data_IF_665622984539
#
_entry.id   IF_665622984539
#
_cell.length_a   1.000
_cell.length_b   1.000
_cell.length_c   1.000
_cell.angle_alpha   90.00
_cell.angle_beta   90.00
_cell.angle_gamma   90.00
#
_symmetry.space_group_name_H-M   'P 1'
#
loop_
_entity.id
_entity.type
_entity.pdbx_description
1 polymer ?
#
# COMPACT_ATOMS: atom_id res chain seq x y z
N UNK A 1 -0.71 -24.34 -15.27
CA UNK A 1 -1.81 -25.50 -15.09
C UNK A 1 -2.95 -24.97 -16.24
N UNK A 2 -3.49 -23.75 -16.57
CA UNK A 2 -4.37 -23.37 -16.89
C UNK A 2 -3.88 -23.12 -18.57
N UNK A 3 -2.37 -22.48 -18.85
CA UNK A 3 -1.66 -22.87 -19.93
C UNK A 3 -1.35 -24.31 -20.20
N UNK A 4 -1.29 -25.25 -19.64
CA UNK A 4 -1.30 -25.99 -20.46
C UNK A 4 -2.55 -27.28 -21.12
N UNK A 5 -3.36 -26.59 -20.18
CA UNK A 5 -5.40 -27.08 -20.43
C UNK A 5 -5.21 -26.37 -21.91
N UNK A 6 -5.43 -25.35 -22.15
CA UNK A 6 -5.94 -24.55 -23.21
C UNK A 6 -4.94 -24.46 -23.84
N UNK A 7 -3.78 -25.38 -24.13
CA UNK A 7 -2.71 -25.44 -25.21
C UNK A 7 -1.76 -24.54 -25.38
N UNK A 8 -1.77 -23.16 -24.95
CA UNK A 8 -0.95 -21.84 -25.22
C UNK A 8 0.42 -22.20 -24.36
N UNK A 9 0.67 -23.07 -23.80
CA UNK A 9 2.12 -23.49 -23.19
C UNK A 9 3.01 -23.57 -24.08
N UNK A 10 3.58 -22.23 -24.70
CA UNK A 10 4.86 -22.67 -25.58
C UNK A 10 5.87 -22.09 -25.18
N UNK A 11 7.05 -23.02 -25.38
CA UNK A 11 8.33 -22.56 -25.02
C UNK A 11 8.97 -21.10 -24.92
N UNK A 12 8.63 -20.37 -25.58
CA UNK A 12 8.76 -18.97 -26.17
C UNK A 12 8.25 -18.41 -24.94
N UNK A 13 6.94 -18.62 -24.30
CA UNK A 13 5.63 -17.91 -23.55
C UNK A 13 6.45 -18.32 -22.06
N UNK A 14 6.91 -19.62 -22.29
CA UNK A 14 7.77 -19.81 -20.54
C UNK A 14 8.87 -19.49 -20.27
N UNK A 15 9.79 -19.56 -21.47
CA UNK A 15 10.92 -18.44 -21.00
C UNK A 15 10.64 -17.40 -20.45
N UNK A 16 10.28 -16.57 -21.80
CA UNK A 16 9.75 -14.81 -21.29
C UNK A 16 9.13 -14.37 -19.94
N UNK A 17 8.48 -15.77 -19.74
CA UNK A 17 8.24 -15.97 -18.54
C UNK A 17 8.68 -15.57 -16.76
N UNK A 18 9.87 -16.35 -16.59
CA UNK A 18 10.74 -17.07 -16.55
C UNK A 18 11.93 -15.43 -16.48
N UNK A 19 12.07 -15.20 -17.71
CA UNK A 19 13.39 -13.75 -17.75
C UNK A 19 12.14 -12.77 -16.60
N UNK A 20 10.90 -12.68 -17.20
CA UNK A 20 10.03 -10.96 -16.62
C UNK A 20 10.05 -11.64 -14.69
N UNK A 21 9.34 -12.84 -14.19
CA UNK A 21 9.81 -12.53 -13.28
C UNK A 21 11.22 -12.76 -12.66
N UNK A 22 12.37 -13.14 -13.12
CA UNK A 22 13.93 -13.37 -12.44
C UNK A 22 13.92 -11.89 -12.58
N UNK A 23 13.86 -10.85 -13.71
CA UNK A 23 14.04 -9.05 -13.69
C UNK A 23 13.11 -8.50 -12.63
N UNK A 24 11.64 -8.91 -12.21
CA UNK A 24 10.89 -8.03 -11.27
C UNK A 24 11.84 -8.44 -9.85
N UNK A 25 11.63 -9.47 -9.60
CA UNK A 25 12.72 -10.24 -8.59
C UNK A 25 13.42 -9.01 -8.07
N UNK A 26 14.52 -9.29 -8.96
CA UNK A 26 15.73 -8.74 -9.07
C UNK A 26 15.88 -7.07 -8.62
N UNK A 27 14.96 -6.37 -9.42
CA UNK A 27 14.57 -5.37 -8.78
C UNK A 27 13.56 -5.18 -7.51
N UNK A 28 12.85 -5.79 -7.07
CA UNK A 28 12.26 -5.62 -5.70
C UNK A 28 13.42 -6.41 -4.72
N UNK A 29 14.20 -7.03 -5.04
CA UNK A 29 15.77 -7.18 -3.90
C UNK A 29 16.53 -5.72 -3.76
N UNK A 30 16.72 -5.39 -5.00
CA UNK A 30 17.38 -4.02 -5.07
C UNK A 30 16.69 -3.59 -4.09
N UNK A 31 15.36 -2.67 -4.16
CA UNK A 31 14.66 -1.94 -3.59
C UNK A 31 14.84 -2.27 -2.26
N UNK A 32 14.09 -3.61 -1.85
CA UNK A 32 14.29 -3.92 -0.32
C UNK A 32 15.59 -3.89 0.31
N UNK A 33 16.89 -4.11 -0.56
CA UNK A 33 18.41 -3.61 0.30
C UNK A 33 18.56 -1.74 0.36
N UNK A 34 18.20 -1.06 -0.81
CA UNK A 34 17.90 -0.05 -0.62
C UNK A 34 16.97 1.23 0.20
N UNK A 35 15.90 0.21 0.66
CA UNK A 35 15.20 0.92 1.73
C UNK A 35 15.71 0.35 3.14
N UNK A 36 16.46 -0.79 3.34
CA UNK A 36 16.68 -1.42 4.51
C UNK A 36 18.02 -0.77 5.20
N UNK A 37 18.48 0.02 4.34
CA UNK A 37 19.56 1.14 4.19
C UNK A 37 19.34 2.44 4.44
N UNK A 38 18.08 2.85 3.46
CA UNK A 38 17.66 4.36 4.45
C UNK A 38 17.47 3.80 5.36
N UNK A 39 16.29 2.87 5.52
CA UNK A 39 15.81 3.09 7.05
C UNK A 39 17.34 2.98 8.54
N UNK A 40 18.09 1.85 7.97
CA UNK A 40 19.36 1.90 8.83
C UNK A 40 19.95 3.01 9.60
N UNK A 41 20.21 3.59 8.41
CA UNK A 41 20.94 4.90 8.39
C UNK A 41 20.12 6.19 9.11
N UNK A 42 18.91 6.36 8.75
CA UNK A 42 18.17 6.65 9.19
C UNK A 42 17.94 6.92 10.83
N UNK A 43 17.66 5.60 10.86
CA UNK A 43 17.42 5.11 12.28
C UNK A 43 18.85 5.89 13.18
N UNK A 44 19.96 5.58 13.01
CA UNK A 44 21.41 5.47 13.25
C UNK A 44 21.56 7.18 13.19
N UNK A 45 21.29 8.29 12.42
CA UNK A 45 20.90 9.33 12.48
C UNK A 45 20.27 9.97 13.36
N UNK A 46 19.30 9.29 13.99
CA UNK A 46 18.27 9.76 14.96
C UNK A 46 16.93 10.41 14.41
N UNK A 47 16.93 9.90 12.98
CA UNK A 47 15.66 10.54 12.61
C UNK A 47 14.53 10.05 13.18
N UNK A 48 14.22 8.90 13.85
CA UNK A 48 12.82 8.49 14.54
C UNK A 48 12.71 9.77 15.64
N UNK A 49 13.71 9.87 16.55
CA UNK A 49 13.72 10.80 17.60
C UNK A 49 13.25 12.60 16.96
N UNK A 50 13.79 12.65 15.54
CA UNK A 50 12.89 14.04 15.24
C UNK A 50 11.92 13.84 14.71
N UNK A 51 11.34 12.92 14.33
CA UNK A 51 9.59 12.56 14.04
C UNK A 51 9.22 12.31 15.29
N UNK A 52 9.53 11.56 16.45
CA UNK A 52 9.30 11.82 17.78
C UNK A 52 8.89 12.79 18.36
N UNK A 53 9.27 13.59 18.51
CA UNK A 53 9.73 15.27 19.13
C UNK A 53 8.65 16.15 18.12
N UNK A 54 9.01 15.62 16.56
CA UNK A 54 7.82 16.55 15.96
C UNK A 54 6.52 16.08 16.58
N UNK A 55 6.09 15.03 16.50
CA UNK A 55 4.87 14.52 16.78
C UNK A 55 4.12 14.87 17.87
N UNK A 56 5.08 14.64 19.00
CA UNK A 56 4.98 14.70 20.28
C UNK A 56 4.67 16.22 20.55
N UNK A 57 5.32 17.22 19.62
CA UNK A 57 5.75 18.84 20.30
C UNK A 57 4.25 19.35 19.35
N UNK A 58 3.66 18.72 18.63
CA UNK A 58 2.12 18.94 18.02
C UNK A 58 1.05 18.51 19.39
N UNK A 59 1.41 17.65 20.34
CA UNK A 59 0.12 17.59 21.20
C UNK A 59 -1.10 16.96 20.52
N UNK A 60 -0.58 16.10 19.29
CA UNK A 60 -1.61 15.48 18.56
C UNK A 60 -2.05 14.21 19.51
N UNK A 61 -3.41 14.06 19.10
CA UNK A 61 -3.82 12.65 19.45
C UNK A 61 -3.80 11.48 19.12
N UNK A 62 -4.20 10.40 19.52
CA UNK A 62 -3.51 9.22 18.44
C UNK A 62 -4.49 9.35 17.45
N UNK A 63 -6.08 9.96 17.28
CA UNK A 63 -6.58 9.67 16.47
C UNK A 63 -6.05 10.60 15.01
N UNK A 64 -5.59 11.51 15.81
CA UNK A 64 -4.92 12.49 14.38
C UNK A 64 -4.06 12.33 14.10
N UNK A 65 -3.35 11.86 14.88
CA UNK A 65 -1.79 11.08 14.18
C UNK A 65 -2.39 10.17 13.43
N UNK A 66 -3.28 9.04 13.20
CA UNK A 66 -4.08 8.31 12.42
C UNK A 66 -4.40 8.61 11.49
N UNK A 67 -5.34 9.74 11.31
CA UNK A 67 -5.63 10.39 10.00
C UNK A 67 -4.35 10.97 9.01
N UNK A 68 -3.60 11.57 9.97
CA UNK A 68 -2.38 12.17 9.24
C UNK A 68 -1.52 11.03 8.50
N UNK A 69 -1.18 10.50 9.18
CA UNK A 69 -0.89 9.38 8.47
C UNK A 69 -1.03 8.67 7.46
N UNK A 70 -2.53 8.23 7.74
CA UNK A 70 -3.94 8.14 6.40
C UNK A 70 -3.60 8.80 5.07
N UNK A 71 -3.92 10.43 5.39
CA UNK A 71 -3.40 11.38 4.69
C UNK A 71 -1.75 11.62 3.61
N UNK A 72 -1.24 11.02 4.42
CA UNK A 72 0.33 11.16 3.89
C UNK A 72 0.73 9.52 3.20
N UNK A 73 0.46 8.74 3.76
CA UNK A 73 0.27 7.80 2.76
C UNK A 73 -1.05 7.47 1.19
N UNK A 74 -1.77 8.06 1.34
CA UNK A 74 -2.59 8.58 0.48
C UNK A 74 -1.89 9.70 -0.62
N UNK A 75 -1.54 10.64 -0.29
CA UNK A 75 -1.03 11.74 -1.21
C UNK A 75 0.48 10.74 -2.06
N UNK A 76 1.26 10.33 -1.01
CA UNK A 76 2.41 9.04 -1.59
C UNK A 76 1.81 8.46 -2.23
N UNK A 77 0.60 7.93 -2.46
CA UNK A 77 0.08 6.83 -3.52
C UNK A 77 0.10 7.44 -4.78
N UNK A 78 0.15 8.61 -5.19
CA UNK A 78 -0.52 9.00 -6.14
C UNK A 78 1.31 9.43 -7.00
N UNK A 79 2.41 9.57 -6.33
CA UNK A 79 3.96 9.40 -7.29
C UNK A 79 4.47 8.02 -7.42
N UNK A 80 3.87 7.40 -6.49
CA UNK A 80 4.10 5.97 -5.72
C UNK A 80 3.82 5.19 -5.95
N UNK A 81 4.56 4.03 -6.39
CA UNK A 81 3.80 2.67 -6.06
C UNK A 81 3.65 1.81 -4.89
N UNK A 82 2.83 0.61 -4.85
CA UNK A 82 2.40 0.54 -3.32
C UNK A 82 3.37 -0.19 -2.29
N UNK A 83 4.48 -0.66 -2.98
CA UNK A 83 5.72 -1.34 -2.69
C UNK A 83 6.48 -0.32 -1.74
N UNK A 84 6.70 0.49 -2.62
CA UNK A 84 7.63 1.74 -2.47
C UNK A 84 7.15 2.43 -1.23
N UNK A 85 6.23 2.18 -0.71
CA UNK A 85 5.51 2.90 0.13
C UNK A 85 5.44 2.20 1.77
N UNK A 86 5.50 0.72 1.16
CA UNK A 86 5.14 -0.29 2.31
C UNK A 86 7.19 -0.37 2.96
N UNK A 87 7.84 -0.51 1.83
CA UNK A 87 9.33 -0.88 2.08
C UNK A 87 10.24 0.33 2.41
N UNK A 88 9.68 1.55 2.49
CA UNK A 88 10.48 2.75 2.96
C UNK A 88 9.29 3.68 3.55
N UNK A 89 8.27 3.51 3.54
CA UNK A 89 7.33 4.79 4.52
C UNK A 89 6.55 4.13 5.85
N UNK A 90 6.19 3.14 6.07
CA UNK A 90 5.75 2.29 6.84
C UNK A 90 6.90 1.86 7.91
N UNK A 91 8.01 1.61 7.72
CA UNK A 91 9.09 1.48 8.85
C UNK A 91 9.10 2.64 9.75
N UNK A 92 9.07 3.84 9.63
CA UNK A 92 9.23 4.94 9.52
C UNK A 92 8.07 5.33 10.72
N UNK A 93 7.25 4.64 10.30
CA UNK A 93 5.59 4.98 11.32
C UNK A 93 5.61 3.89 12.55
N UNK A 94 6.19 2.65 11.93
CA UNK A 94 6.11 1.49 13.25
C UNK A 94 6.83 1.89 14.38
N UNK A 95 7.88 2.51 14.84
CA UNK A 95 8.12 3.06 16.19
C UNK A 95 7.08 4.03 16.67
N UNK A 96 6.73 5.13 15.96
CA UNK A 96 5.14 6.10 16.48
C UNK A 96 4.53 5.39 17.15
N UNK A 97 3.92 4.03 16.31
CA UNK A 97 2.92 3.41 16.62
C UNK A 97 2.53 2.92 19.07
N UNK A 98 3.69 2.39 19.33
CA UNK A 98 3.59 2.56 20.59
C UNK A 98 4.05 4.06 21.34
N UNK A 99 4.26 4.76 20.91
CA UNK A 99 3.93 6.35 21.30
C UNK A 99 2.54 6.84 21.36
N UNK A 100 2.10 6.55 20.47
CA UNK A 100 0.74 6.41 19.73
C UNK A 100 -0.30 5.23 20.59
N UNK A 101 -0.01 4.57 21.09
CA UNK A 101 -0.68 3.33 21.58
C UNK A 101 -1.23 2.66 20.54
N UNK A 102 -1.27 2.82 19.37
CA UNK A 102 -1.95 2.11 18.23
C UNK A 102 -2.07 0.81 18.15
N UNK A 103 -2.06 -0.43 18.35
CA UNK A 103 -2.59 -1.56 17.66
C UNK A 103 -1.98 -1.87 16.14
N UNK A 104 -0.98 -2.47 15.65
CA UNK A 104 -0.04 -2.64 14.74
C UNK A 104 -0.99 -3.30 13.80
N UNK A 105 -1.36 -3.99 14.14
CA UNK A 105 -2.57 -4.97 13.21
C UNK A 105 -3.88 -3.73 12.37
N UNK A 106 -4.55 -3.21 13.79
CA UNK A 106 -5.04 -2.14 13.02
C UNK A 106 -4.72 -1.04 11.83
N UNK A 107 -3.48 -0.76 12.02
CA UNK A 107 -2.76 0.53 11.44
C UNK A 107 -2.65 -0.35 9.81
N UNK A 108 -1.90 -1.69 9.99
CA UNK A 108 -1.45 -2.51 9.05
C UNK A 108 -2.72 -2.81 8.03
N UNK A 109 -3.95 -3.05 8.51
CA UNK A 109 -5.69 -3.21 7.93
C UNK A 109 -5.09 -1.35 7.15
N UNK A 110 -5.51 -0.38 7.75
CA UNK A 110 -5.90 1.02 7.56
C UNK A 110 -4.89 0.94 6.06
N UNK A 111 -3.25 1.14 6.12
CA UNK A 111 -2.21 1.36 5.44
C UNK A 111 -3.13 0.16 4.11
N UNK A 112 -3.03 -0.99 4.28
CA UNK A 112 -3.70 -2.13 3.27
C UNK A 112 -4.76 -1.75 2.24
N UNK A 113 -5.98 -1.00 3.34
CA UNK A 113 -7.01 -0.32 2.41
C UNK A 113 -6.26 0.99 1.77
N UNK A 114 -5.84 1.90 2.42
CA UNK A 114 -5.31 3.62 1.21
C UNK A 114 -4.95 2.50 1.06
N UNK A 115 -3.93 1.97 0.59
CA UNK A 115 -2.94 1.52 -0.91
C UNK A 115 -3.91 1.22 -1.89
N UNK A 116 -4.66 0.92 -1.74
CA UNK A 116 -5.93 0.46 -2.60
C UNK A 116 -6.25 1.53 -3.64
N UNK A 117 -6.52 2.60 -2.88
CA UNK A 117 -6.55 3.85 -3.46
C UNK A 117 -5.34 4.62 -4.60
N UNK A 118 -4.77 4.32 -4.18
CA UNK A 118 -2.99 4.29 -5.53
C UNK A 118 -3.09 3.63 -6.47
N UNK A 119 -3.94 2.17 -6.67
CA UNK A 119 -4.46 1.81 -7.84
C UNK A 119 -5.32 2.55 -8.54
N UNK A 120 -6.75 2.49 -8.15
CA UNK A 120 -7.43 3.43 -8.88
C UNK A 120 -7.12 4.94 -8.68
N UNK A 121 -6.17 5.74 -8.71
CA UNK A 121 -5.51 7.20 -8.58
C UNK A 121 -4.69 7.56 -9.55
N UNK A 122 -5.39 8.51 -10.49
CA UNK A 122 -4.07 8.91 -11.47
C UNK A 122 -2.83 9.66 -10.70
N UNK A 123 -1.52 9.48 -11.15
CA UNK A 123 -0.82 9.24 -12.07
C UNK A 123 -0.36 7.20 -11.88
N UNK A 124 -0.69 6.80 -11.37
CA UNK A 124 0.11 5.55 -10.51
C UNK A 124 -1.38 4.46 -11.45
N UNK A 125 -2.45 4.95 -11.27
CA UNK A 125 -3.48 3.87 -11.65
C UNK A 125 -3.67 2.61 -12.33
N UNK A 126 -2.86 1.69 -11.70
CA UNK A 126 -2.70 0.65 -12.73
C UNK A 126 -4.14 -0.12 -12.84
N UNK A 127 -4.53 -0.24 -12.34
CA UNK A 127 -6.50 -1.03 -12.47
C UNK A 127 -6.73 -0.16 -14.02
N UNK A 128 -6.93 1.07 -13.91
CA UNK A 128 -7.13 1.19 -15.16
C UNK A 128 -6.63 1.17 -16.34
N UNK A 129 -5.29 1.27 -16.23
CA UNK A 129 -4.19 1.25 -17.38
C UNK A 129 -4.14 -0.57 -17.81
N UNK A 130 -4.57 -1.15 -16.77
CA UNK A 130 -4.75 -2.56 -17.38
C UNK A 130 -6.25 -2.86 -17.49
N UNK A 131 -6.88 -2.52 -17.43
CA UNK A 131 -8.42 -2.24 -18.21
C UNK A 131 -8.60 -1.94 -19.79
N UNK A 132 -7.99 -0.42 -19.86
CA UNK A 132 -7.54 0.02 -20.93
C UNK A 132 -6.44 -0.96 -22.16
N UNK A 133 -5.61 -1.47 -21.64
CA UNK A 133 -4.70 -2.30 -21.98
C UNK A 133 -5.87 -3.66 -22.76
N UNK A 134 -6.75 -4.42 -21.66
CA UNK A 134 -7.17 -5.26 -22.53
C UNK A 134 -8.69 -5.45 -23.07
N UNK A 135 -9.36 -4.04 -23.09
CA UNK A 135 -10.70 -3.66 -23.63
C UNK A 135 -10.54 -4.12 -24.73
N UNK A 136 -11.57 -4.30 -25.52
CA UNK A 136 -11.47 -4.57 -27.07
C UNK A 136 -12.55 -3.16 -27.82
N UNK A 137 -12.91 -2.18 -27.32
CA UNK A 137 -14.19 -1.51 -27.25
C UNK A 137 -12.93 -0.12 -27.14
N UNK A 138 -13.42 1.25 -28.08
CA UNK A 138 -12.72 2.16 -27.91
C UNK A 138 -13.05 3.23 -26.55
N UNK A 139 -13.09 2.82 -25.64
CA UNK A 139 -13.45 3.85 -24.59
C UNK A 139 -11.97 4.51 -24.00
N UNK A 140 -12.55 5.59 -24.00
CA UNK A 140 -11.15 6.71 -23.41
C UNK A 140 -10.84 6.43 -22.06
N UNK A 141 -9.51 6.52 -21.72
CA UNK A 141 -8.48 6.67 -20.39
C UNK A 141 -9.83 7.43 -19.20
N UNK A 142 -9.64 8.70 -19.84
CA UNK A 142 -10.53 9.67 -19.03
C UNK A 142 -12.32 8.94 -18.40
N UNK A 143 -12.92 8.20 -19.47
CA UNK A 143 -14.17 7.39 -19.29
C UNK A 143 -13.97 6.16 -18.05
N UNK A 144 -12.54 5.84 -18.24
CA UNK A 144 -12.60 4.40 -17.06
C UNK A 144 -11.91 5.62 -15.69
N UNK A 145 -11.38 6.55 -15.64
CA UNK A 145 -11.51 7.15 -14.29
C UNK A 145 -12.31 7.50 -14.10
N UNK A 146 -13.48 8.16 -14.34
CA UNK A 146 -15.12 8.23 -14.34
C UNK A 146 -15.67 7.51 -13.60
N UNK A 147 -15.49 6.21 -13.91
CA UNK A 147 -16.16 5.23 -13.62
C UNK A 147 -15.61 4.44 -12.40
N UNK A 148 -14.50 4.94 -12.08
CA UNK A 148 -13.32 4.21 -11.08
C UNK A 148 -13.63 5.19 -9.80
N UNK A 149 -14.13 6.78 -10.01
CA UNK A 149 -14.74 7.61 -8.74
C UNK A 149 -15.38 7.05 -7.89
N UNK A 150 -16.67 6.52 -7.83
CA UNK A 150 -17.65 5.64 -7.17
C UNK A 150 -16.79 4.55 -6.02
N UNK A 151 -16.18 3.61 -6.74
CA UNK A 151 -15.16 2.58 -6.45
C UNK A 151 -14.33 3.51 -4.82
N UNK A 152 -13.39 4.32 -5.89
CA UNK A 152 -12.45 4.75 -4.58
C UNK A 152 -13.51 5.84 -3.46
N UNK A 153 -14.69 6.26 -3.48
CA UNK A 153 -15.08 6.48 -2.46
C UNK A 153 -15.86 5.45 -1.87
N UNK A 154 -15.86 4.74 -2.16
CA UNK A 154 -16.04 3.01 -1.48
C UNK A 154 -15.07 2.35 -0.49
N UNK A 155 -13.62 3.39 -0.92
CA UNK A 155 -12.53 2.46 -0.52
C UNK A 155 -12.64 3.15 1.02
N UNK A 156 -12.46 4.77 0.61
CA UNK A 156 -12.68 5.52 1.75
C UNK A 156 -13.54 5.30 2.51
N UNK A 157 -15.02 5.10 2.38
CA UNK A 157 -16.15 4.69 2.91
C UNK A 157 -15.60 3.64 4.10
N UNK A 158 -15.15 2.76 3.56
CA UNK A 158 -14.26 1.47 4.11
C UNK A 158 -13.42 2.04 4.81
N UNK A 159 -12.41 3.16 4.95
CA UNK A 159 -11.34 3.48 5.87
C UNK A 159 -12.12 4.13 6.79
N UNK A 160 -13.06 5.03 6.52
CA UNK A 160 -13.91 5.22 8.14
C UNK A 160 -14.81 4.55 8.76
N UNK A 161 -15.66 3.49 8.18
CA UNK A 161 -15.91 2.38 8.60
C UNK A 161 -15.26 1.38 9.87
N UNK A 162 -13.64 0.99 8.70
CA UNK A 162 -12.84 0.47 9.95
C UNK A 162 -12.22 1.74 11.03
N UNK A 163 -12.34 2.60 10.68
CA UNK A 163 -11.89 3.84 11.48
C UNK A 163 -12.76 3.52 12.98
N UNK A 164 -14.33 3.76 12.63
CA UNK A 164 -15.76 4.04 13.57
C UNK A 164 -15.79 2.42 14.42
N UNK A 165 -15.30 1.23 13.70
CA UNK A 165 -15.63 0.39 14.19
C UNK A 165 -14.03 -0.56 13.93
N UNK A 166 -13.45 -0.69 15.07
CA UNK A 166 -11.84 -1.16 15.05
C UNK A 166 -12.15 -2.75 14.86
N UNK A 167 -12.91 -3.42 15.53
CA UNK A 167 -13.72 -5.21 15.69
C UNK A 167 -13.65 -5.40 14.13
N UNK A 168 -13.73 -4.68 13.35
CA UNK A 168 -14.09 -5.14 11.87
C UNK A 168 -12.91 -5.85 11.32
N UNK A 169 -11.26 -5.20 11.84
CA UNK A 169 -10.11 -5.37 11.59
C UNK A 169 -9.67 -6.66 12.27
N UNK A 170 -10.06 -6.18 14.11
CA UNK A 170 -9.19 -7.44 14.64
C UNK A 170 -9.77 -8.14 14.91
N UNK A 171 -11.50 -8.07 15.20
CA UNK A 171 -12.02 -9.39 15.34
C UNK A 171 -11.30 -10.77 14.97
N UNK A 172 -11.20 -10.95 13.79
CA UNK A 172 -10.73 -12.40 13.46
C UNK A 172 -8.92 -12.65 14.14
N UNK A 173 -8.19 -11.37 13.77
CA UNK A 173 -7.13 -12.07 14.83
C UNK A 173 -6.77 -12.12 16.27
N UNK A 174 -8.10 -11.48 17.04
CA UNK A 174 -8.33 -12.02 18.23
C UNK A 174 -9.00 -12.96 18.26
N UNK A 175 -9.84 -13.85 17.61
CA UNK A 175 -10.38 -15.25 18.19
C UNK A 175 -9.00 -16.03 17.57
N UNK A 176 -8.24 -15.98 16.64
CA UNK A 176 -7.52 -17.09 16.15
C UNK A 176 -5.99 -16.87 16.90
N UNK A 177 -5.81 -15.97 17.73
CA UNK A 177 -4.60 -15.83 18.32
C UNK A 177 -4.71 -15.06 19.63
N UNK A 178 -6.04 -15.31 20.18
CA UNK A 178 -6.08 -15.06 21.92
C UNK A 178 -5.51 -16.14 22.33
N UNK A 179 -4.22 -16.02 23.04
CA UNK A 179 -4.02 -16.39 24.00
C UNK A 179 -4.90 -16.44 25.67
#
# INVERSE_FOLDING_TARGET
>A
ILSWFYKTLKWQNFKESVFLTAKTTAMIMWLFIGSWTFSSVFSYLGGHEVFEHFFTSINITTWQFLVITQIIIFLLGWPLEWTEILIIFVPIFLPLLEIFQVNPYFFAMLIALNLQTSFLTPPMAMSAYYLKGVQKTNVELMEIFRGIMPFLAIVIFGMFLMYMFPGIALWLPEVLFAD
#
